data_IF_480707766492
#
_entry.id   IF_480707766492
#
_cell.length_a   1.000
_cell.length_b   1.000
_cell.length_c   1.000
_cell.angle_alpha   90.00
_cell.angle_beta   90.00
_cell.angle_gamma   90.00
#
_symmetry.space_group_name_H-M   'P 1'
#
loop_
_entity.id
_entity.type
_entity.pdbx_description
1 polymer ?
#
# COMPACT_ATOMS: atom_id res chain seq x y z
N UNK A 1 -13.49 -14.24 40.54
CA UNK A 1 -13.13 -15.26 41.70
C UNK A 1 -12.62 -16.70 40.88
N UNK A 2 -11.80 -17.44 41.22
CA UNK A 2 -11.05 -18.47 41.04
C UNK A 2 -11.26 -19.66 42.25
N UNK A 3 -12.06 -20.53 42.06
CA UNK A 3 -12.47 -21.93 43.17
C UNK A 3 -11.17 -22.97 42.82
N UNK A 4 -10.28 -23.20 43.90
CA UNK A 4 -8.99 -24.39 43.92
C UNK A 4 -9.27 -25.12 44.75
N UNK A 5 -8.98 -26.19 44.49
CA UNK A 5 -9.24 -27.59 45.27
C UNK A 5 -7.80 -27.60 46.67
N UNK A 6 -6.86 -26.88 46.07
CA UNK A 6 -5.26 -26.97 46.62
C UNK A 6 -5.14 -25.15 47.06
N UNK A 7 -4.11 -25.50 48.24
CA UNK A 7 -3.70 -24.29 49.08
C UNK A 7 -3.17 -23.26 48.58
N UNK A 8 -1.85 -24.20 48.23
CA UNK A 8 -0.77 -23.29 47.74
C UNK A 8 -1.04 -22.80 46.56
N UNK A 9 -1.43 -23.68 45.66
CA UNK A 9 -1.90 -23.15 44.76
C UNK A 9 -2.87 -22.24 44.52
N UNK A 10 -3.98 -21.69 46.02
CA UNK A 10 -5.03 -20.43 46.09
C UNK A 10 -4.06 -19.52 46.38
N UNK A 11 -2.87 -19.57 47.06
CA UNK A 11 -1.65 -18.69 47.40
C UNK A 11 -1.14 -17.98 47.00
N UNK A 12 -0.63 -19.12 45.58
CA UNK A 12 0.08 -18.26 44.71
C UNK A 12 -0.91 -17.30 43.37
N UNK A 13 -1.66 -17.64 43.46
CA UNK A 13 -2.83 -16.84 43.24
C UNK A 13 -3.17 -15.57 44.11
N UNK A 14 -3.12 -15.52 44.70
CA UNK A 14 -3.43 -14.01 45.50
C UNK A 14 -2.41 -13.30 45.96
N UNK A 15 -1.20 -14.18 46.01
CA UNK A 15 0.42 -13.32 45.27
C UNK A 15 0.52 -12.34 44.43
N UNK A 16 -0.69 -12.96 43.31
CA UNK A 16 -0.50 -11.92 41.83
C UNK A 16 -2.13 -12.25 41.82
N UNK A 17 -2.64 -10.88 42.81
CA UNK A 17 -3.74 -10.27 42.98
C UNK A 17 -4.97 -10.80 42.57
N UNK A 18 -5.34 -12.13 42.25
CA UNK A 18 -6.03 -12.87 41.94
C UNK A 18 -7.12 -13.40 43.00
N UNK A 19 -8.21 -13.09 43.27
CA UNK A 19 -9.64 -13.49 44.04
C UNK A 19 -9.88 -15.18 44.08
N UNK A 20 -8.58 -15.87 44.91
CA UNK A 20 -8.63 -17.20 44.94
C UNK A 20 -9.15 -17.42 46.16
N UNK A 21 -10.11 -19.19 46.17
CA UNK A 21 -10.50 -19.49 47.24
C UNK A 21 -9.97 -21.19 47.09
N UNK A 22 -9.54 -21.54 48.76
CA UNK A 22 -9.58 -23.43 48.12
C UNK A 22 -11.61 -23.61 48.57
N UNK A 23 -11.45 -24.23 47.44
CA UNK A 23 -12.93 -25.46 47.99
C UNK A 23 -12.69 -26.10 47.27
N UNK A 24 -13.48 -27.67 47.75
CA UNK A 24 -13.63 -28.34 47.22
C UNK A 24 -14.65 -28.58 45.71
N UNK A 25 -14.11 -28.27 44.65
CA UNK A 25 -14.26 -28.01 43.49
C UNK A 25 -15.58 -29.09 43.02
N UNK A 26 -15.28 -30.16 43.29
CA UNK A 26 -16.21 -31.52 43.26
C UNK A 26 -17.48 -31.39 44.18
N UNK A 27 -17.61 -30.47 44.77
CA UNK A 27 -19.10 -30.68 45.61
C UNK A 27 -19.98 -29.21 45.37
N UNK A 28 -21.00 -29.63 45.29
CA UNK A 28 -22.27 -28.36 44.56
C UNK A 28 -22.14 -27.76 45.43
N UNK A 29 -22.35 -28.19 46.92
CA UNK A 29 -23.13 -27.62 47.92
C UNK A 29 -21.70 -26.07 48.61
N UNK A 30 -20.20 -26.55 48.10
CA UNK A 30 -19.20 -25.65 49.15
C UNK A 30 -18.79 -24.33 47.41
N UNK A 31 -19.32 -25.28 46.16
CA UNK A 31 -19.11 -24.18 44.95
C UNK A 31 -20.02 -22.92 45.55
N UNK A 32 -21.28 -23.64 45.47
CA UNK A 32 -22.56 -22.19 45.91
C UNK A 32 -22.41 -22.10 46.70
N UNK A 33 -21.75 -21.95 48.15
CA UNK A 33 -21.35 -21.58 49.20
C UNK A 33 -20.38 -20.33 49.08
N UNK A 34 -19.50 -20.64 48.27
CA UNK A 34 -18.35 -19.37 48.03
C UNK A 34 -18.81 -18.73 47.10
N UNK A 35 -19.31 -19.56 46.04
CA UNK A 35 -19.39 -18.22 44.53
C UNK A 35 -20.44 -17.42 44.42
N UNK A 36 -21.46 -17.93 45.04
CA UNK A 36 -22.85 -17.02 45.16
C UNK A 36 -23.45 -17.42 43.84
N UNK A 37 -24.23 -16.16 43.12
CA UNK A 37 -24.67 -16.34 42.05
C UNK A 37 -23.56 -16.31 40.78
N UNK A 38 -23.72 -17.17 40.20
CA UNK A 38 -22.74 -16.86 38.87
C UNK A 38 -23.41 -17.45 37.52
N UNK A 39 -23.27 -16.26 36.61
CA UNK A 39 -23.56 -16.42 35.19
C UNK A 39 -22.66 -17.11 34.19
N UNK A 40 -21.31 -17.37 34.65
CA UNK A 40 -20.46 -17.91 33.29
C UNK A 40 -20.07 -18.40 34.28
N UNK A 41 -18.85 -19.50 33.62
CA UNK A 41 -18.02 -20.44 34.41
C UNK A 41 -16.85 -20.80 33.28
N UNK A 42 -15.83 -21.16 34.05
CA UNK A 42 -14.11 -21.54 33.21
C UNK A 42 -14.04 -22.61 33.90
N UNK A 43 -13.94 -23.96 33.51
CA UNK A 43 -13.35 -24.97 34.27
C UNK A 43 -12.38 -25.43 33.37
N UNK A 44 -11.08 -25.61 33.93
CA UNK A 44 -9.60 -25.60 33.47
C UNK A 44 -8.60 -26.46 34.54
N UNK A 45 -9.57 -27.68 35.20
CA UNK A 45 -8.11 -28.36 36.12
C UNK A 45 -7.12 -29.54 35.43
N UNK A 46 -6.52 -29.92 36.01
CA UNK A 46 -5.97 -30.49 35.36
C UNK A 46 -6.01 -32.26 35.38
N UNK A 47 -5.89 -32.74 34.03
CA UNK A 47 -6.17 -34.22 33.77
C UNK A 47 -7.85 -34.55 32.90
N UNK A 48 -8.04 -35.09 32.09
CA UNK A 48 -9.77 -35.32 31.60
C UNK A 48 -10.80 -35.94 32.72
N UNK A 49 -10.22 -36.88 33.48
CA UNK A 49 -11.32 -37.80 34.15
C UNK A 49 -11.57 -36.13 35.49
N UNK A 50 -10.98 -35.21 35.86
CA UNK A 50 -10.62 -34.36 36.94
C UNK A 50 -11.81 -33.02 36.05
N UNK A 51 -11.64 -33.21 35.00
CA UNK A 51 -12.49 -31.76 33.75
C UNK A 51 -13.85 -32.36 34.02
N UNK A 52 -14.02 -33.69 33.55
CA UNK A 52 -15.30 -34.06 33.53
C UNK A 52 -16.32 -33.51 34.49
N UNK A 53 -15.47 -34.62 36.03
CA UNK A 53 -16.15 -34.30 36.96
C UNK A 53 -16.64 -33.24 37.81
N UNK A 54 -15.25 -32.18 37.29
CA UNK A 54 -16.08 -30.45 37.78
C UNK A 54 -16.86 -30.06 36.73
N UNK A 55 -16.78 -30.14 35.53
CA UNK A 55 -18.09 -29.93 34.35
C UNK A 55 -19.30 -30.42 34.98
N UNK A 56 -19.35 -31.57 35.20
CA UNK A 56 -20.58 -31.98 35.70
C UNK A 56 -21.20 -31.37 36.72
N UNK A 57 -20.07 -31.21 37.83
CA UNK A 57 -20.09 -30.72 39.35
C UNK A 57 -20.77 -29.03 38.68
N UNK A 58 -19.91 -28.59 37.92
CA UNK A 58 -20.37 -27.28 37.81
C UNK A 58 -21.73 -26.81 37.22
N UNK A 59 -21.97 -27.41 36.02
CA UNK A 59 -23.54 -27.55 35.38
C UNK A 59 -24.61 -27.99 36.45
N UNK A 60 -24.64 -28.98 37.46
CA UNK A 60 -25.27 -29.29 38.54
C UNK A 60 -25.30 -28.54 39.66
N UNK A 61 -24.19 -27.18 39.67
CA UNK A 61 -24.34 -26.38 40.45
C UNK A 61 -25.34 -25.52 40.00
N UNK A 62 -25.23 -24.86 38.46
CA UNK A 62 -25.27 -23.70 37.92
C UNK A 62 -26.36 -23.91 36.48
N UNK A 63 -27.47 -24.50 36.47
CA UNK A 63 -27.75 -24.91 35.12
C UNK A 63 -28.24 -24.00 34.20
N UNK A 64 -27.67 -23.01 34.48
CA UNK A 64 -28.83 -21.74 33.33
C UNK A 64 -27.12 -20.68 33.21
N UNK A 65 -26.17 -21.40 34.51
CA UNK A 65 -24.80 -20.48 33.56
C UNK A 65 -24.14 -20.74 31.96
N UNK A 66 -22.94 -20.02 31.86
CA UNK A 66 -22.86 -20.70 30.35
C UNK A 66 -21.47 -21.49 31.00
N UNK A 67 -21.57 -22.39 30.56
CA UNK A 67 -20.36 -23.57 30.99
C UNK A 67 -19.03 -23.67 29.88
N UNK A 68 -17.62 -23.08 30.06
CA UNK A 68 -16.56 -23.36 29.25
C UNK A 68 -15.83 -24.27 29.90
N UNK A 69 -15.27 -25.13 29.05
CA UNK A 69 -14.40 -26.22 29.46
C UNK A 69 -13.02 -25.63 28.78
N UNK A 70 -11.66 -26.12 29.32
CA UNK A 70 -10.56 -25.96 28.90
C UNK A 70 -9.86 -27.30 28.98
N UNK A 71 -9.80 -27.79 27.39
CA UNK A 71 -8.47 -29.15 27.42
C UNK A 71 -7.36 -28.79 27.35
N UNK A 72 -6.10 -29.34 28.34
CA UNK A 72 -5.00 -29.35 28.40
C UNK A 72 -4.16 -30.60 28.01
N UNK A 73 -4.65 -31.95 27.60
CA UNK A 73 -4.54 -32.58 26.64
C UNK A 73 -5.46 -33.03 25.28
N UNK A 74 -4.76 -33.70 24.51
CA UNK A 74 -6.15 -34.61 22.84
C UNK A 74 -6.87 -35.72 23.84
N UNK A 75 -7.89 -35.49 24.14
CA UNK A 75 -8.68 -36.72 24.59
C UNK A 75 -9.46 -38.07 23.56
N UNK A 76 -9.59 -38.90 23.77
CA UNK A 76 -10.14 -39.85 22.79
C UNK A 76 -11.53 -39.11 21.86
N UNK A 77 -11.93 -39.48 20.96
CA UNK A 77 -13.26 -38.92 20.35
C UNK A 77 -14.27 -38.84 21.64
N UNK A 78 -14.35 -40.13 22.14
CA UNK A 78 -15.97 -40.25 23.03
C UNK A 78 -15.68 -39.67 23.87
N UNK A 79 -14.73 -39.15 24.84
CA UNK A 79 -14.27 -38.58 25.43
C UNK A 79 -14.29 -37.05 25.28
N UNK A 80 -14.18 -36.51 24.64
CA UNK A 80 -14.33 -35.17 23.69
C UNK A 80 -15.96 -35.24 23.80
N UNK A 81 -16.64 -35.83 23.19
CA UNK A 81 -18.08 -35.77 22.64
C UNK A 81 -19.08 -35.52 24.24
N UNK A 82 -18.51 -36.49 24.77
CA UNK A 82 -19.08 -36.83 26.45
C UNK A 82 -18.63 -35.56 27.26
N UNK A 83 -17.59 -34.52 26.71
CA UNK A 83 -18.01 -33.10 27.90
C UNK A 83 -18.18 -32.03 26.49
N UNK A 84 -18.28 -32.30 25.84
CA UNK A 84 -18.81 -31.01 24.79
C UNK A 84 -20.55 -31.08 24.95
N UNK A 85 -20.91 -32.39 25.13
CA UNK A 85 -22.01 -32.42 25.61
C UNK A 85 -22.73 -31.81 26.88
N UNK A 86 -21.83 -31.44 27.75
CA UNK A 86 -22.08 -30.81 29.05
C UNK A 86 -21.51 -30.14 28.94
N UNK A 87 -21.25 -29.01 28.07
CA UNK A 87 -20.11 -27.60 28.15
C UNK A 87 -21.14 -26.53 26.81
N UNK A 88 -21.10 -25.45 26.92
CA UNK A 88 -21.44 -24.62 26.05
C UNK A 88 -19.97 -24.18 25.04
N UNK A 89 -19.07 -24.38 25.57
CA UNK A 89 -17.78 -24.19 24.55
C UNK A 89 -16.52 -25.02 25.24
N UNK A 90 -16.00 -26.09 24.57
CA UNK A 90 -15.27 -26.61 24.48
C UNK A 90 -14.11 -25.64 23.86
N UNK A 91 -12.63 -25.48 24.71
CA UNK A 91 -11.34 -24.41 24.55
C UNK A 91 -10.40 -26.14 24.22
N UNK A 92 -9.76 -26.26 23.33
CA UNK A 92 -8.74 -27.48 22.95
C UNK A 92 -7.83 -26.39 22.79
N UNK A 93 -6.73 -26.36 23.92
CA UNK A 93 -5.36 -25.32 24.39
C UNK A 93 -4.44 -25.99 23.44
N UNK A 94 -4.16 -27.23 23.38
CA UNK A 94 -2.95 -27.55 22.42
C UNK A 94 -3.23 -27.51 20.92
N UNK A 95 -5.03 -27.12 20.76
CA UNK A 95 -5.29 -26.81 18.95
C UNK A 95 -5.16 -25.38 18.89
N UNK A 96 -5.58 -24.45 19.80
CA UNK A 96 -5.25 -23.24 19.93
C UNK A 96 -4.14 -22.48 20.32
N UNK A 97 -2.74 -23.58 20.36
CA UNK A 97 -1.46 -23.22 20.68
C UNK A 97 -0.66 -23.41 19.38
N UNK A 98 -1.21 -24.43 18.52
CA UNK A 98 -0.72 -24.97 17.88
C UNK A 98 -0.78 -24.05 16.41
N UNK A 99 -1.80 -23.00 16.31
CA UNK A 99 -1.73 -22.08 14.97
C UNK A 99 -0.57 -20.65 15.24
N UNK A 100 -0.61 -20.01 16.49
CA UNK A 100 0.91 -19.63 15.99
C UNK A 100 1.83 -20.11 16.51
N UNK A 101 2.01 -21.93 16.67
CA UNK A 101 3.40 -22.72 16.19
C UNK A 101 3.52 -22.67 15.08
N UNK A 102 2.32 -23.12 14.57
CA UNK A 102 2.36 -23.15 13.05
C UNK A 102 2.80 -21.90 11.79
N UNK A 103 2.20 -21.27 12.29
CA UNK A 103 2.56 -19.60 11.75
C UNK A 103 4.18 -19.57 11.93
N UNK A 104 4.67 -19.79 13.21
CA UNK A 104 6.29 -19.87 13.16
C UNK A 104 6.96 -20.49 12.66
N UNK A 105 6.38 -21.85 12.58
CA UNK A 105 7.58 -22.75 11.83
C UNK A 105 6.75 -23.12 10.38
N UNK A 106 6.05 -22.71 9.52
CA UNK A 106 5.41 -22.58 8.53
C UNK A 106 6.31 -21.87 7.56
N UNK A 107 5.90 -22.04 6.48
CA UNK A 107 6.73 -20.88 5.09
C UNK A 107 6.88 -19.40 5.35
N UNK A 108 6.22 -18.76 6.03
CA UNK A 108 5.84 -17.48 6.09
C UNK A 108 7.19 -16.80 7.39
N UNK A 109 7.07 -18.03 8.70
CA UNK A 109 8.17 -17.99 9.81
C UNK A 109 9.07 -18.44 9.03
N UNK A 110 9.48 -19.15 8.22
CA UNK A 110 10.74 -19.44 7.99
C UNK A 110 11.41 -18.69 6.64
N UNK A 111 10.70 -17.76 6.37
CA UNK A 111 11.59 -16.66 5.74
C UNK A 111 11.74 -15.62 6.62
N UNK A 112 10.31 -15.32 7.12
CA UNK A 112 11.02 -14.59 8.12
C UNK A 112 12.44 -14.38 9.12
N UNK A 113 12.48 -16.04 9.43
CA UNK A 113 13.95 -16.28 10.12
C UNK A 113 15.29 -16.20 9.14
N UNK A 114 15.00 -16.27 7.96
CA UNK A 114 15.61 -16.18 6.57
C UNK A 114 16.20 -14.44 6.67
N UNK A 115 15.29 -14.15 6.94
CA UNK A 115 14.97 -12.47 6.53
C UNK A 115 16.34 -11.72 7.95
N UNK A 116 16.03 -12.02 8.94
CA UNK A 116 16.54 -11.96 10.21
C UNK A 116 17.57 -12.61 10.12
N UNK A 117 18.48 -13.47 9.40
CA UNK A 117 19.83 -14.50 9.78
C UNK A 117 20.25 -13.26 8.45
N UNK A 118 19.61 -13.11 7.34
CA UNK A 118 20.18 -11.90 6.38
C UNK A 118 20.36 -10.68 6.98
N UNK A 119 20.07 -10.22 7.17
CA UNK A 119 20.22 -9.37 8.34
C UNK A 119 21.53 -8.92 8.94
N UNK A 120 21.87 -9.70 10.13
CA UNK A 120 22.48 -9.78 10.70
C UNK A 120 23.65 -10.55 10.51
N UNK A 121 23.76 -10.36 9.04
CA UNK A 121 25.11 -11.16 8.76
C UNK A 121 25.71 -9.77 7.59
N UNK A 122 25.11 -8.81 8.23
CA UNK A 122 25.53 -7.63 6.99
C UNK A 122 26.45 -6.91 8.33
N UNK A 123 27.63 -6.55 7.67
CA UNK A 123 28.79 -5.22 8.29
C UNK A 123 28.57 -4.07 7.79
N UNK A 124 28.05 -3.08 8.77
CA UNK A 124 28.14 -1.80 7.77
C UNK A 124 27.03 -1.89 8.10
N UNK A 125 26.51 -0.30 6.64
CA UNK A 125 25.33 0.21 6.67
C UNK A 125 24.50 -0.16 4.99
N UNK A 126 23.19 -0.61 5.04
CA UNK A 126 22.23 -1.11 4.39
C UNK A 126 21.79 0.05 3.41
N UNK A 127 22.04 0.30 2.42
CA UNK A 127 21.03 0.89 1.43
C UNK A 127 20.07 0.13 0.88
N UNK A 128 18.75 0.89 1.35
CA UNK A 128 17.87 0.02 0.17
C UNK A 128 17.07 0.62 -0.63
N UNK A 129 17.09 0.31 -1.21
CA UNK A 129 16.36 1.11 -2.99
C UNK A 129 14.82 1.14 -2.93
N UNK A 130 14.00 1.82 -3.56
CA UNK A 130 12.82 1.84 -3.86
C UNK A 130 12.93 2.37 -4.94
N UNK A 131 11.95 1.58 -5.99
CA UNK A 131 12.00 1.94 -7.37
C UNK A 131 12.56 3.78 -8.09
N UNK A 132 12.77 3.61 -9.09
CA UNK A 132 12.97 5.54 -9.42
C UNK A 132 11.55 5.93 -9.58
N UNK A 133 11.42 7.43 -9.07
CA UNK A 133 10.00 7.92 -9.02
C UNK A 133 9.15 6.83 -8.26
N UNK A 134 9.38 6.78 -6.59
CA UNK A 134 8.51 5.94 -6.35
C UNK A 134 7.29 6.14 -5.46
N UNK A 135 6.59 5.03 -6.09
CA UNK A 135 5.18 5.44 -4.91
C UNK A 135 5.04 5.04 -3.45
N UNK A 136 3.67 5.04 -3.43
CA UNK A 136 3.56 4.59 -1.85
C UNK A 136 4.15 3.69 -1.10
N UNK A 137 4.30 2.21 -1.91
CA UNK A 137 4.28 1.34 -1.30
C UNK A 137 5.59 1.06 -1.68
N UNK A 138 6.45 1.40 -2.62
CA UNK A 138 7.89 1.14 -3.04
C UNK A 138 8.35 2.54 -1.38
N UNK A 139 7.97 3.24 -1.46
CA UNK A 139 8.23 4.59 -0.18
C UNK A 139 8.08 3.87 1.15
N UNK A 140 6.95 3.20 1.53
CA UNK A 140 6.65 2.57 2.35
C UNK A 140 7.25 1.62 3.34
N UNK A 141 7.56 0.80 1.83
CA UNK A 141 8.35 -0.89 2.20
C UNK A 141 9.89 -0.30 2.49
N UNK A 142 10.29 0.54 1.39
CA UNK A 142 11.81 0.81 2.05
C UNK A 142 11.88 1.36 3.63
N UNK A 143 10.80 2.28 4.20
CA UNK A 143 10.97 3.00 5.57
C UNK A 143 10.37 1.31 6.37
N UNK A 144 9.80 0.67 6.19
CA UNK A 144 9.25 -0.31 6.45
C UNK A 144 10.74 -1.63 6.93
N UNK A 145 11.50 -2.31 5.72
CA UNK A 145 12.75 -2.61 5.93
C UNK A 145 13.56 -1.67 6.92
N UNK A 146 14.09 -0.30 6.43
CA UNK A 146 15.02 0.48 7.28
C UNK A 146 14.60 0.08 8.75
N UNK A 147 12.97 0.19 9.47
CA UNK A 147 12.87 -0.34 10.61
C UNK A 147 13.04 -1.57 11.06
N UNK A 148 12.97 -2.48 10.32
CA UNK A 148 13.26 -3.95 10.63
C UNK A 148 14.69 -3.82 10.70
N UNK A 149 15.86 -3.43 10.07
CA UNK A 149 17.26 -3.25 9.98
C UNK A 149 17.62 -2.65 11.32
N UNK A 150 16.98 -1.76 11.66
CA UNK A 150 17.35 -0.75 12.77
C UNK A 150 16.91 -1.50 13.72
N UNK A 151 15.82 -2.01 14.00
CA UNK A 151 15.39 -2.82 15.07
C UNK A 151 16.21 -4.49 15.82
N UNK A 152 16.86 -4.50 14.61
CA UNK A 152 18.37 -5.72 15.01
C UNK A 152 19.56 -5.13 14.81
N UNK A 153 19.68 -3.96 15.09
CA UNK A 153 20.98 -3.18 15.43
C UNK A 153 21.56 -3.25 14.23
N UNK A 154 21.40 -2.96 12.58
CA UNK A 154 21.68 -2.53 12.02
C UNK A 154 21.81 -1.42 11.22
N UNK A 155 22.87 -0.54 10.66
CA UNK A 155 22.01 0.94 10.22
C UNK A 155 22.07 0.83 9.02
N UNK A 156 21.03 1.54 8.26
CA UNK A 156 19.95 1.50 7.49
C UNK A 156 19.69 2.42 6.76
N UNK A 157 19.79 2.84 5.52
CA UNK A 157 18.97 4.30 4.74
C UNK A 157 18.10 3.61 3.61
N UNK A 158 16.91 4.12 3.58
CA UNK A 158 15.98 4.08 2.77
C UNK A 158 16.38 5.15 1.82
N UNK A 159 16.46 4.55 0.46
CA UNK A 159 16.88 5.59 -0.90
C UNK A 159 16.23 5.09 -1.93
N UNK A 160 15.98 6.25 -2.90
CA UNK A 160 15.83 5.82 -4.21
C UNK A 160 16.76 6.76 -4.93
N UNK A 161 16.01 6.98 -6.15
CA UNK A 161 16.73 7.69 -7.51
C UNK A 161 15.53 8.24 -8.17
N UNK A 162 15.93 9.77 -8.33
CA UNK A 162 14.78 10.33 -9.51
C UNK A 162 14.04 11.64 -8.35
N UNK A 163 12.82 11.29 -8.66
CA UNK A 163 11.83 12.30 -8.38
C UNK A 163 10.75 12.10 -7.60
N UNK A 164 9.81 12.27 -6.60
CA UNK A 164 8.50 11.75 -5.92
C UNK A 164 7.77 12.66 -6.93
N UNK A 165 7.05 12.43 -7.94
CA UNK A 165 6.59 13.32 -8.70
C UNK A 165 5.03 13.85 -8.59
N UNK A 166 4.23 12.64 -7.80
CA UNK A 166 3.18 12.66 -7.49
C UNK A 166 2.79 13.48 -6.09
N UNK A 167 1.49 14.35 -5.93
CA UNK A 167 1.51 15.27 -4.73
C UNK A 167 1.18 14.57 -3.59
N UNK A 168 0.18 13.19 -3.83
CA UNK A 168 0.14 12.16 -2.67
C UNK A 168 1.40 11.74 -2.36
N UNK A 169 2.07 11.36 -3.19
CA UNK A 169 3.31 10.65 -2.59
C UNK A 169 4.34 11.94 -1.65
N UNK A 170 4.70 13.20 -2.10
CA UNK A 170 5.31 13.89 -1.81
C UNK A 170 4.42 14.63 -0.12
N UNK A 171 3.21 14.29 -0.36
CA UNK A 171 2.26 14.62 0.58
C UNK A 171 2.91 13.24 1.80
N UNK A 172 2.77 12.18 2.02
CA UNK A 172 3.24 10.95 2.24
C UNK A 172 4.46 11.29 3.26
N UNK A 173 5.36 12.00 2.21
CA UNK A 173 6.39 11.29 2.96
C UNK A 173 6.86 12.87 3.96
N UNK A 174 5.88 14.00 3.67
CA UNK A 174 5.97 15.29 4.03
C UNK A 174 5.58 15.21 5.46
N UNK A 175 4.40 14.68 5.70
CA UNK A 175 3.36 14.95 6.48
C UNK A 175 3.76 13.61 7.81
N UNK A 176 4.59 12.38 7.01
CA UNK A 176 4.76 11.58 8.19
C UNK A 176 6.48 11.66 8.10
N UNK A 177 6.72 12.62 7.94
CA UNK A 177 8.28 12.72 8.15
C UNK A 177 9.43 11.88 7.86
N UNK A 178 8.83 10.88 6.05
CA UNK A 178 9.91 9.60 6.24
C UNK A 178 11.09 10.17 5.90
N UNK A 179 11.87 9.42 6.68
CA UNK A 179 13.21 9.32 6.18
C UNK A 179 13.90 9.02 4.83
N UNK A 180 13.85 9.30 3.74
CA UNK A 180 13.91 8.99 2.36
C UNK A 180 15.13 9.85 1.69
N UNK A 181 16.38 9.43 1.52
CA UNK A 181 17.33 9.82 0.61
C UNK A 181 16.90 9.81 -0.73
N UNK A 182 17.39 10.75 -1.05
CA UNK A 182 17.44 10.73 -3.04
C UNK A 182 18.96 10.71 -2.85
N UNK A 183 19.11 10.28 -3.82
CA UNK A 183 20.87 9.24 -4.55
C UNK A 183 20.84 10.06 -6.10
N UNK A 184 21.59 10.73 -6.11
CA UNK A 184 22.00 11.00 -7.50
C UNK A 184 22.84 10.02 -8.25
N UNK A 185 22.86 9.96 -9.43
CA UNK A 185 23.61 8.71 -9.80
C UNK A 185 25.05 8.83 -9.96
N UNK A 186 25.81 10.05 -10.22
CA UNK A 186 26.70 10.61 -9.86
C UNK A 186 27.55 10.79 -8.44
N UNK A 187 26.46 10.14 -7.19
CA UNK A 187 26.79 9.93 -5.97
C UNK A 187 28.08 8.38 -5.90
N UNK A 188 28.73 8.60 -4.76
CA UNK A 188 29.51 7.65 -4.39
C UNK A 188 28.71 6.76 -3.39
N UNK A 189 28.49 5.50 -4.21
CA UNK A 189 27.56 4.08 -3.45
C UNK A 189 28.93 3.55 -2.34
N UNK A 190 30.38 3.78 -2.41
CA UNK A 190 31.22 2.86 -1.88
C UNK A 190 30.81 3.44 -0.03
N UNK A 191 29.75 4.44 0.36
CA UNK A 191 29.73 4.93 1.54
C UNK A 191 28.65 3.90 2.11
N UNK A 192 28.02 2.89 1.62
CA UNK A 192 27.24 1.78 1.62
C UNK A 192 28.04 0.22 1.71
N UNK A 193 27.69 -0.58 2.63
CA UNK A 193 28.57 -2.50 2.51
C UNK A 193 27.37 -2.62 1.97
N UNK A 194 26.10 -2.57 1.93
CA UNK A 194 24.93 -3.50 1.62
C UNK A 194 23.98 -3.41 0.67
N UNK A 195 23.67 -3.84 -0.32
CA UNK A 195 22.31 -3.06 -0.99
C UNK A 195 21.30 -4.11 -0.82
N UNK A 196 19.50 -3.14 -0.56
CA UNK A 196 18.81 -4.31 -0.94
C UNK A 196 18.01 -3.38 -2.02
N UNK A 197 16.83 -4.31 -2.46
CA UNK A 197 15.55 -3.41 -3.14
C UNK A 197 14.02 -3.75 -2.72
N UNK A 198 13.27 -3.04 -2.48
CA UNK A 198 11.96 -3.82 -2.13
C UNK A 198 11.20 -2.95 -3.63
N UNK A 199 10.06 -3.52 -3.87
CA UNK A 199 9.14 -3.12 -4.69
C UNK A 199 9.84 -3.05 -5.98
N UNK A 200 10.56 -3.64 -6.26
CA UNK A 200 11.43 -3.97 -7.76
C UNK A 200 12.45 -5.00 -7.28
N UNK A 201 13.01 -5.72 -8.43
CA UNK A 201 13.91 -6.83 -7.94
C UNK A 201 15.08 -7.21 -8.97
N UNK A 202 15.17 -6.02 -9.49
CA UNK A 202 16.72 -6.15 -10.14
C UNK A 202 17.95 -4.57 -10.65
N UNK A 203 19.37 -4.62 -9.75
CA UNK A 203 19.31 -3.37 -10.33
C UNK A 203 19.76 -3.16 -11.67
N UNK A 204 19.63 -1.92 -12.03
CA UNK A 204 19.60 -1.27 -13.13
C UNK A 204 18.09 -1.51 -13.90
N UNK A 205 17.35 -1.89 -13.30
CA UNK A 205 15.87 -1.77 -13.80
C UNK A 205 15.05 -1.23 -12.90
N UNK A 206 14.43 -0.05 -13.41
CA UNK A 206 13.83 1.04 -12.19
C UNK A 206 14.86 1.37 -10.68
N UNK A 207 15.77 1.49 -11.56
CA UNK A 207 16.66 1.92 -10.16
C UNK A 207 17.94 2.60 -11.25
N UNK A 208 18.79 3.43 -10.38
CA UNK A 208 19.84 3.80 -11.51
C UNK A 208 21.43 3.15 -10.60
N UNK A 209 21.37 1.57 -10.15
CA UNK A 209 22.13 0.87 -9.78
C UNK A 209 23.09 0.57 -10.55
N UNK A 210 24.33 0.22 -10.39
CA UNK A 210 24.60 -0.76 -11.95
C UNK A 210 24.51 -2.20 -11.83
N UNK A 211 24.00 -2.94 -12.52
CA UNK A 211 23.67 -3.96 -13.39
C UNK A 211 24.82 -4.74 -12.49
N UNK A 212 25.53 -4.82 -12.22
CA UNK A 212 26.25 -5.62 -11.49
C UNK A 212 26.33 -5.62 -9.76
N UNK A 213 25.87 -4.77 -9.30
CA UNK A 213 25.08 -4.35 -7.99
C UNK A 213 25.18 -5.59 -7.15
N UNK A 214 25.95 -6.15 -6.18
CA UNK A 214 25.52 -7.35 -5.26
C UNK A 214 24.56 -6.49 -4.52
N UNK A 215 22.98 -7.53 -4.60
CA UNK A 215 22.06 -8.05 -3.87
C UNK A 215 21.80 -8.80 -2.68
N UNK A 216 21.93 -7.99 -1.65
CA UNK A 216 21.88 -8.96 -0.21
C UNK A 216 20.26 -9.10 -0.29
N UNK A 217 19.44 -8.28 -0.65
CA UNK A 217 17.70 -8.73 0.13
C UNK A 217 16.77 -8.27 -1.19
N UNK A 218 16.13 -9.02 -1.48
CA UNK A 218 14.78 -8.61 -2.43
C UNK A 218 13.87 -8.81 -1.74
N UNK A 219 12.79 -8.08 -1.93
CA UNK A 219 11.12 -8.05 -1.20
C UNK A 219 10.08 -7.23 -2.39
N UNK A 220 9.70 -7.98 -3.16
CA UNK A 220 8.80 -7.70 -4.16
C UNK A 220 7.46 -8.66 -4.50
N UNK A 221 6.51 -7.72 -4.84
CA UNK A 221 5.17 -8.55 -5.33
C UNK A 221 4.79 -8.67 -6.42
N UNK A 222 5.70 -7.48 -7.48
CA UNK A 222 5.65 -7.86 -8.97
C UNK A 222 6.40 -9.37 -9.47
N UNK A 223 5.69 -9.95 -10.24
CA UNK A 223 6.00 -10.94 -11.30
C UNK A 223 7.31 -10.89 -11.48
N UNK A 224 8.17 -11.37 -11.31
CA UNK A 224 9.80 -11.90 -11.78
C UNK A 224 10.06 -11.62 -13.22
N UNK A 225 10.80 -10.64 -13.93
CA UNK A 225 10.89 -10.70 -15.29
C UNK A 225 11.80 -11.48 -15.61
N UNK A 226 12.75 -11.70 -14.97
CA UNK A 226 14.12 -12.73 -15.02
C UNK A 226 14.24 -13.47 -13.47
N UNK A 227 15.81 -14.05 -13.78
CA UNK A 227 16.73 -14.35 -12.58
C UNK A 227 16.66 -13.19 -11.79
N UNK A 228 16.47 -13.90 -10.56
CA UNK A 228 16.98 -12.33 -9.29
C UNK A 228 17.76 -13.02 -8.33
N UNK A 229 19.17 -12.64 -8.65
CA UNK A 229 20.57 -12.57 -7.82
C UNK A 229 20.39 -12.30 -6.41
N UNK A 230 19.85 -12.76 -5.34
CA UNK A 230 20.42 -12.46 -4.19
C UNK A 230 20.73 -13.04 -2.84
N UNK A 231 21.11 -12.86 -1.69
CA UNK A 231 21.17 -13.99 -0.84
C UNK A 231 19.44 -14.14 -0.24
N UNK A 232 18.82 -13.29 0.10
CA UNK A 232 17.43 -13.18 0.43
C UNK A 232 16.58 -12.62 -0.54
N UNK A 233 15.66 -13.75 -0.99
CA UNK A 233 14.68 -13.19 -2.29
C UNK A 233 13.40 -14.26 -1.64
N UNK A 234 12.17 -12.77 -1.41
CA UNK A 234 10.85 -13.26 -1.58
C UNK A 234 10.28 -12.00 -2.43
N UNK A 235 9.68 -12.99 -3.19
CA UNK A 235 9.04 -12.95 -4.75
C UNK A 235 7.72 -13.58 -4.55
N UNK A 236 6.29 -12.58 -4.31
CA UNK A 236 5.27 -13.04 -4.28
C UNK A 236 4.11 -12.22 -5.03
N UNK A 237 4.24 -12.56 -6.16
CA UNK A 237 3.08 -11.86 -6.87
C UNK A 237 1.39 -11.96 -6.70
N UNK A 238 1.25 -12.95 -5.72
CA UNK A 238 -0.35 -13.59 -5.15
C UNK A 238 -0.42 -12.76 -3.86
N UNK A 239 0.35 -11.58 -3.45
CA UNK A 239 0.23 -10.75 -2.80
C UNK A 239 -0.36 -9.25 -2.98
N UNK A 240 -1.06 -8.41 -3.00
CA UNK A 240 -1.71 -6.89 -3.70
C UNK A 240 -0.72 -5.92 -3.04
N UNK A 241 0.72 -6.16 -2.74
CA UNK A 241 1.74 -4.59 -2.30
C UNK A 241 2.77 -5.51 -1.36
N UNK A 242 3.82 -5.32 -1.68
CA UNK A 242 4.93 -5.38 -0.74
C UNK A 242 5.19 -5.25 0.59
N UNK A 243 4.13 -3.76 0.67
CA UNK A 243 3.69 -3.61 2.12
C UNK A 243 2.99 -4.67 3.06
N UNK A 244 2.73 -4.91 2.25
CA UNK A 244 1.58 -6.42 2.63
C UNK A 244 2.84 -7.35 3.87
N UNK A 245 3.98 -7.77 2.56
CA UNK A 245 4.93 -8.42 2.72
C UNK A 245 5.94 -7.93 4.02
N UNK A 246 6.27 -6.46 3.83
CA UNK A 246 7.19 -5.99 5.37
C UNK A 246 5.99 -5.71 6.63
N UNK A 247 4.75 -6.03 6.59
CA UNK A 247 3.99 -6.07 7.76
C UNK A 247 3.99 -7.05 8.34
N UNK A 248 3.96 -8.48 7.37
CA UNK A 248 4.43 -9.62 7.87
C UNK A 248 5.63 -9.82 8.37
N UNK A 249 7.00 -9.67 8.05
CA UNK A 249 8.05 -9.34 8.87
C UNK A 249 8.09 -8.96 9.90
N UNK A 250 7.59 -7.27 10.33
CA UNK A 250 7.26 -6.62 11.20
C UNK A 250 7.01 -7.39 12.60
N UNK A 251 5.61 -8.16 12.01
CA UNK A 251 4.66 -8.87 13.04
C UNK A 251 5.28 -10.12 13.40
N UNK A 252 6.23 -10.91 12.42
CA UNK A 252 7.50 -12.38 12.52
C UNK A 252 8.26 -11.69 13.38
N UNK A 253 8.87 -10.46 13.45
CA UNK A 253 10.08 -10.53 14.63
C UNK A 253 9.67 -9.92 15.48
N UNK A 254 8.17 -9.71 15.69
CA UNK A 254 7.96 -9.04 17.05
C UNK A 254 7.70 -7.58 17.23
N UNK A 255 8.35 -6.50 16.12
CA UNK A 255 8.49 -5.10 16.07
C UNK A 255 7.47 -4.86 15.85
N UNK A 256 6.52 -3.84 16.64
CA UNK A 256 5.67 -3.23 16.45
C UNK A 256 5.63 -1.89 15.54
N UNK A 257 5.06 -1.38 14.47
CA UNK A 257 5.22 0.00 13.63
C UNK A 257 4.97 0.99 14.98
N UNK A 258 5.64 2.49 14.56
CA UNK A 258 5.10 3.30 15.25
C UNK A 258 3.49 4.22 14.19
N UNK A 259 3.23 4.95 14.28
CA UNK A 259 2.23 5.44 14.04
C UNK A 259 2.09 5.83 12.02
N UNK A 260 3.08 6.63 12.14
CA UNK A 260 3.80 7.17 10.83
C UNK A 260 4.01 5.84 9.67
N UNK A 261 5.28 4.83 10.22
CA UNK A 261 5.01 3.47 9.51
C UNK A 261 3.56 2.56 9.02
N UNK A 262 3.37 2.58 10.26
CA UNK A 262 1.81 2.26 10.10
C UNK A 262 0.79 2.75 8.95
N UNK A 263 0.37 4.05 8.85
CA UNK A 263 0.27 4.92 8.28
C UNK A 263 0.74 4.65 6.51
N UNK A 264 2.16 4.79 6.58
CA UNK A 264 2.47 4.68 5.29
C UNK A 264 2.38 3.21 4.37
N UNK A 265 2.53 2.34 5.54
CA UNK A 265 2.06 0.66 5.47
C UNK A 265 0.68 0.30 4.57
N UNK A 266 -0.23 0.37 5.48
CA UNK A 266 -1.55 0.55 5.35
C UNK A 266 -1.88 1.54 3.63
N UNK A 267 -1.34 2.77 3.78
CA UNK A 267 -1.54 3.39 2.67
C UNK A 267 -0.74 3.06 0.97
N UNK A 268 0.67 2.44 1.23
CA UNK A 268 0.76 1.24 0.15
C UNK A 268 0.05 0.36 -0.07
N UNK A 269 -0.53 -0.37 0.72
CA UNK A 269 -1.30 -1.56 0.52
C UNK A 269 -2.63 -1.14 -0.14
N UNK A 270 -3.22 0.36 0.31
CA UNK A 270 -4.92 0.59 0.03
C UNK A 270 -4.66 0.87 -2.01
N UNK A 271 -3.44 1.43 -1.73
CA UNK A 271 -3.00 2.44 -3.30
C UNK A 271 -2.62 1.30 -4.74
N UNK A 272 -1.78 0.42 -4.20
CA UNK A 272 -1.40 -0.62 -4.83
C UNK A 272 -2.77 -1.61 -5.15
N UNK A 273 -3.82 -1.45 -3.93
CA UNK A 273 -4.97 -2.58 -4.23
C UNK A 273 -6.24 -2.11 -4.82
N UNK A 274 -5.76 -0.54 -5.48
CA UNK A 274 -6.93 0.29 -5.79
C UNK A 274 -8.18 0.31 -4.79
N UNK A 275 -7.76 1.12 -3.43
CA UNK A 275 -8.94 0.10 -2.27
C UNK A 275 -9.31 -1.01 -1.78
N UNK A 276 -8.62 -2.13 -2.05
CA UNK A 276 -9.02 -3.12 -2.11
C UNK A 276 -9.92 -3.88 -3.35
N UNK A 277 -9.81 -3.23 -4.09
CA UNK A 277 -10.66 -3.69 -5.47
C UNK A 277 -10.02 -4.14 -6.26
N UNK A 278 -8.91 -4.43 -6.71
CA UNK A 278 -8.39 -4.79 -7.24
C UNK A 278 -7.04 -5.59 -6.87
N UNK A 279 -6.26 -6.81 -7.52
CA UNK A 279 -5.16 -7.54 -7.03
C UNK A 279 -5.10 -7.85 -5.84
N UNK A 280 -5.91 -8.12 -4.88
CA UNK A 280 -5.49 -8.43 -3.29
C UNK A 280 -6.00 -9.62 -2.93
N UNK A 281 -5.28 -9.97 -2.17
CA UNK A 281 -5.53 -11.22 -1.18
C UNK A 281 -5.73 -11.16 0.22
N UNK A 282 -6.10 -12.44 0.77
CA UNK A 282 -6.58 -12.03 2.39
C UNK A 282 -5.51 -11.88 2.70
N UNK A 283 -4.21 -12.12 2.81
CA UNK A 283 -3.19 -11.36 3.39
C UNK A 283 -2.99 -10.07 3.80
N UNK A 284 -3.62 -9.09 2.39
CA UNK A 284 -3.17 -8.09 2.15
C UNK A 284 -4.90 -7.44 3.46
N UNK A 285 -5.95 -8.04 3.36
CA UNK A 285 -6.86 -7.46 4.27
C UNK A 285 -6.58 -8.03 5.73
N UNK A 286 -5.28 -9.18 6.00
CA UNK A 286 -4.66 -9.41 7.35
C UNK A 286 -3.49 -8.29 7.73
N UNK A 287 -3.10 -8.26 6.61
CA UNK A 287 -2.39 -6.70 7.20
C UNK A 287 -2.72 -5.41 7.09
N UNK A 288 -3.66 -5.21 6.78
CA UNK A 288 -4.29 -3.77 6.84
C UNK A 288 -5.22 -4.04 7.78
N UNK A 289 -5.77 -5.07 8.83
CA UNK A 289 -6.50 -5.06 9.60
C UNK A 289 -5.48 -4.84 10.79
N UNK A 290 -4.26 -5.11 10.86
CA UNK A 290 -3.04 -5.18 12.21
C UNK A 290 -2.85 -3.53 11.95
N UNK A 291 -2.51 -3.17 10.70
CA UNK A 291 -2.27 -1.70 10.70
C UNK A 291 -3.02 -0.24 11.39
N UNK A 292 -4.40 -1.07 10.55
CA UNK A 292 -5.43 0.23 10.43
C UNK A 292 -5.45 0.30 12.37
N UNK A 293 -5.66 -0.34 13.19
CA UNK A 293 -5.39 0.31 14.71
C UNK A 293 -4.17 1.19 15.23
N UNK A 294 -3.27 0.72 14.68
CA UNK A 294 -2.00 1.78 14.64
C UNK A 294 -2.29 2.93 13.85
N UNK A 295 -2.55 2.96 12.59
CA UNK A 295 -2.46 4.27 11.64
C UNK A 295 -3.26 5.72 11.59
N UNK A 296 -2.71 6.84 11.50
CA UNK A 296 -3.26 7.93 11.57
C UNK A 296 -4.11 8.41 10.74
N UNK A 297 -5.70 7.60 10.46
CA UNK A 297 -6.63 7.81 9.78
C UNK A 297 -7.20 9.33 9.30
N UNK A 298 -6.37 10.28 10.12
CA UNK A 298 -6.97 11.69 9.89
C UNK A 298 -6.07 12.43 8.79
N UNK A 299 -4.74 11.74 9.08
CA UNK A 299 -2.74 12.19 8.48
C UNK A 299 -3.52 11.46 6.76
N UNK A 300 -4.03 9.81 6.78
CA UNK A 300 -3.56 9.69 5.90
C UNK A 300 -5.00 10.55 5.04
N UNK A 301 -6.15 11.28 5.65
CA UNK A 301 -7.01 11.52 4.58
C UNK A 301 -6.60 12.97 3.92
N UNK A 302 -5.74 13.26 4.70
CA UNK A 302 -4.92 14.73 4.10
C UNK A 302 -3.70 14.49 2.97
N UNK A 303 -2.91 12.96 2.91
CA UNK A 303 -2.59 12.85 1.88
C UNK A 303 -3.24 12.18 0.70
N UNK A 304 -4.03 11.99 0.86
CA UNK A 304 -5.07 11.51 0.13
C UNK A 304 -6.05 12.53 -0.86
N UNK A 305 -5.75 13.68 0.17
CA UNK A 305 -6.17 14.75 -0.43
C UNK A 305 -5.90 16.03 -0.35
N UNK A 306 -4.37 16.20 -0.90
CA UNK A 306 -3.35 17.50 -0.56
C UNK A 306 -4.44 18.67 -0.98
N UNK A 307 -3.79 19.36 0.12
CA UNK A 307 -4.75 20.65 -0.13
C UNK A 307 -4.35 21.28 -1.10
N UNK A 308 -5.31 21.60 -2.30
CA UNK A 308 -4.66 22.64 -3.81
C UNK A 308 -4.39 24.15 -3.45
N UNK A 309 -4.09 24.65 -4.04
CA UNK A 309 -3.76 25.91 -4.12
C UNK A 309 -5.06 26.50 -4.63
N UNK A 310 -4.53 27.79 -4.85
CA UNK A 310 -5.74 28.44 -5.28
C UNK A 310 -5.88 28.46 -6.87
N UNK A 311 -3.88 28.75 -7.28
CA UNK A 311 -3.75 28.76 -8.45
C UNK A 311 -3.98 27.53 -9.11
N UNK A 312 -3.97 26.18 -8.61
CA UNK A 312 -4.20 25.27 -8.91
C UNK A 312 -5.79 24.80 -9.29
N UNK A 313 -6.57 25.52 -8.43
CA UNK A 313 -8.40 25.07 -8.62
C UNK A 313 -8.32 26.32 -9.86
N UNK A 314 -8.06 27.57 -10.04
CA UNK A 314 -8.04 28.14 -11.09
C UNK A 314 -7.78 27.62 -12.52
N UNK A 315 -6.82 27.45 -12.38
CA UNK A 315 -6.28 26.06 -14.14
C UNK A 315 -7.30 25.09 -14.42
N UNK A 316 -7.74 24.45 -13.17
CA UNK A 316 -8.38 23.77 -13.69
C UNK A 316 -9.69 24.13 -14.05
N UNK A 317 -10.57 25.35 -13.07
CA UNK A 317 -11.42 25.89 -13.52
C UNK A 317 -11.39 26.47 -15.26
N UNK A 318 -9.92 26.96 -15.47
CA UNK A 318 -9.95 27.37 -17.03
C UNK A 318 -9.64 25.84 -17.67
N UNK A 319 -9.46 24.86 -17.21
CA UNK A 319 -9.22 23.59 -18.16
C UNK A 319 -10.87 22.94 -18.13
N UNK A 320 -11.75 23.06 -17.53
CA UNK A 320 -13.05 23.11 -17.81
C UNK A 320 -13.90 23.90 -18.56
N UNK A 321 -13.16 25.11 -18.47
CA UNK A 321 -14.14 25.96 -18.95
C UNK A 321 -13.93 26.45 -20.80
N UNK A 322 -12.48 26.15 -20.89
CA UNK A 322 -11.96 25.44 -22.79
C UNK A 322 -11.61 24.51 -22.88
N UNK A 323 -12.06 23.55 -22.16
CA UNK A 323 -12.36 22.16 -23.12
C UNK A 323 -13.14 21.73 -24.20
N UNK A 324 -12.24 21.16 -24.98
CA UNK A 324 -12.94 20.30 -26.54
C UNK A 324 -13.11 19.29 -25.90
N UNK A 325 -14.21 18.42 -26.53
CA UNK A 325 -14.53 17.23 -26.95
C UNK A 325 -14.64 16.75 -27.73
N UNK A 326 -13.49 15.76 -28.45
CA UNK A 326 -13.78 15.22 -30.03
C UNK A 326 -14.23 13.23 -29.73
N UNK A 327 -14.93 12.87 -29.39
CA UNK A 327 -15.36 11.45 -29.13
C UNK A 327 -15.11 11.47 -27.71
N UNK A 328 -14.13 10.43 -27.69
CA UNK A 328 -13.86 10.21 -26.03
C UNK A 328 -12.65 10.60 -25.58
N UNK A 329 -11.83 11.99 -26.35
CA UNK A 329 -11.44 12.65 -26.34
C UNK A 329 -11.60 14.03 -25.84
N UNK A 330 -10.61 14.32 -24.21
CA UNK A 330 -10.77 15.97 -24.46
C UNK A 330 -9.74 16.53 -24.44
N UNK A 331 -9.55 17.88 -25.17
CA UNK A 331 -8.28 18.73 -24.80
C UNK A 331 -8.99 20.34 -24.50
N UNK A 332 -7.87 20.57 -23.49
CA UNK A 332 -7.94 21.65 -22.99
C UNK A 332 -6.60 22.56 -22.92
N UNK A 333 -6.49 23.79 -23.78
CA UNK A 333 -5.72 25.05 -23.49
C UNK A 333 -5.97 26.10 -22.47
N UNK A 334 -5.09 26.05 -21.02
CA UNK A 334 -5.33 26.64 -19.91
C UNK A 334 -4.98 28.02 -20.13
N UNK A 335 -3.99 28.38 -21.20
CA UNK A 335 -3.54 29.57 -21.38
C UNK A 335 -2.08 29.50 -20.43
N UNK A 336 -1.98 30.95 -20.11
CA UNK A 336 -0.26 31.01 -19.03
C UNK A 336 -0.59 30.53 -18.28
N UNK A 337 0.00 29.80 -17.27
CA UNK A 337 0.42 29.07 -16.31
C UNK A 337 1.72 29.69 -15.43
N UNK A 338 1.74 29.10 -14.20
CA UNK A 338 2.80 29.53 -13.19
C UNK A 338 3.74 28.11 -12.75
N UNK A 339 2.35 27.58 -12.72
CA UNK A 339 3.04 25.84 -11.93
C UNK A 339 2.58 24.33 -13.55
N UNK A 340 3.62 24.17 -13.78
CA UNK A 340 2.70 22.81 -14.51
C UNK A 340 2.84 21.68 -14.20
N UNK A 341 2.98 21.45 -12.90
CA UNK A 341 2.41 20.48 -11.89
C UNK A 341 0.78 20.16 -11.61
N UNK A 342 0.04 21.66 -12.12
CA UNK A 342 -1.68 21.91 -12.07
C UNK A 342 -2.01 21.39 -13.46
N UNK A 343 -1.18 21.25 -14.82
CA UNK A 343 -1.54 20.69 -16.11
C UNK A 343 -2.29 19.20 -15.93
N UNK A 344 -1.16 18.45 -14.75
CA UNK A 344 -1.23 16.92 -14.32
C UNK A 344 -3.24 16.75 -13.78
N UNK A 345 -2.84 17.94 -12.46
CA UNK A 345 -4.36 17.77 -11.69
C UNK A 345 -5.58 17.76 -12.95
N UNK A 346 -5.32 18.75 -13.79
CA UNK A 346 -6.31 19.18 -14.50
C UNK A 346 -6.66 18.19 -15.35
N UNK A 347 -5.66 17.56 -16.19
CA UNK A 347 -6.24 16.17 -16.94
C UNK A 347 -7.09 15.31 -16.09
N UNK A 348 -6.24 14.85 -15.29
CA UNK A 348 -7.00 14.04 -14.33
C UNK A 348 -8.28 14.08 -13.87
N UNK A 349 -9.01 15.21 -13.49
CA UNK A 349 -10.03 15.61 -12.86
C UNK A 349 -10.92 15.56 -14.47
N UNK A 350 -10.43 16.03 -15.33
CA UNK A 350 -11.03 16.21 -16.67
C UNK A 350 -11.54 14.25 -17.11
N UNK A 351 -10.92 13.67 -16.71
CA UNK A 351 -10.72 12.29 -17.25
C UNK A 351 -12.00 11.18 -16.35
N UNK A 352 -12.40 12.47 -15.45
CA UNK A 352 -13.94 12.10 -15.11
C UNK A 352 -14.60 11.97 -15.31
N UNK A 353 -15.13 12.78 -16.39
CA UNK A 353 -15.77 13.21 -17.18
C UNK A 353 -16.66 11.72 -17.46
N UNK A 354 -18.04 11.88 -17.72
CA UNK A 354 -18.57 10.27 -18.39
C UNK A 354 -18.47 10.14 -19.66
N UNK A 355 -17.59 9.09 -20.04
CA UNK A 355 -17.43 8.66 -21.27
C UNK A 355 -16.36 8.97 -22.27
N UNK A 356 -15.35 9.58 -21.45
CA UNK A 356 -14.00 10.08 -21.59
C UNK A 356 -13.16 9.15 -21.30
N UNK A 357 -11.88 8.75 -22.49
CA UNK A 357 -10.81 8.26 -22.10
C UNK A 357 -9.85 8.42 -22.02
N UNK A 358 -9.68 9.52 -23.08
CA UNK A 358 -8.15 10.09 -22.83
C UNK A 358 -8.32 11.71 -22.51
N UNK A 359 -7.29 12.69 -21.98
CA UNK A 359 -7.57 13.93 -21.48
C UNK A 359 -6.11 14.33 -22.20
N UNK A 360 -5.86 15.67 -22.88
CA UNK A 360 -4.96 16.63 -22.68
C UNK A 360 -4.89 18.05 -22.01
N UNK A 361 -4.23 18.30 -21.03
CA UNK A 361 -4.72 19.71 -20.96
C UNK A 361 -2.76 20.27 -21.04
N UNK A 362 -3.08 21.32 -21.64
CA UNK A 362 -1.49 22.26 -21.83
C UNK A 362 -1.94 23.54 -21.55
N UNK A 363 -0.36 24.54 -20.94
CA UNK A 363 -0.61 25.68 -21.07
C UNK A 363 0.99 25.98 -21.51
N UNK A 364 0.99 27.78 -20.93
CA UNK A 364 2.44 27.67 -21.06
C UNK A 364 2.84 28.74 -20.25
N UNK A 365 4.53 28.89 -20.62
CA UNK A 365 4.90 30.07 -20.30
C UNK A 365 5.51 31.11 -20.55
N UNK A 366 6.54 31.86 -20.89
CA UNK A 366 7.15 32.67 -21.37
C UNK A 366 7.94 32.32 -22.64
N UNK A 367 8.59 30.78 -22.44
CA UNK A 367 9.64 30.25 -23.20
C UNK A 367 8.57 28.93 -23.56
N UNK A 368 7.86 28.33 -22.58
CA UNK A 368 7.84 26.92 -23.40
C UNK A 368 6.74 26.41 -23.36
N UNK A 369 5.36 25.84 -23.83
CA UNK A 369 4.45 25.24 -24.06
C UNK A 369 4.83 23.51 -23.41
N UNK A 370 3.93 23.74 -21.52
CA UNK A 370 4.04 22.36 -21.09
C UNK A 370 2.65 21.87 -21.56
N UNK A 371 2.82 20.08 -21.85
CA UNK A 371 1.56 19.38 -22.40
C UNK A 371 1.37 17.96 -20.98
N UNK A 372 0.59 17.83 -20.44
CA UNK A 372 0.10 17.02 -20.05
C UNK A 372 -0.82 16.14 -20.24
N UNK A 373 -1.08 14.98 -20.26
CA UNK A 373 -2.20 13.74 -20.96
C UNK A 373 -1.94 12.91 -19.91
N UNK A 374 -3.35 12.09 -20.10
CA UNK A 374 -4.29 10.93 -19.21
C UNK A 374 -4.91 9.89 -20.12
N UNK A 375 -4.93 8.51 -19.41
CA UNK A 375 -5.74 7.90 -20.43
C UNK A 375 -6.45 6.40 -19.59
N UNK A 376 -7.52 6.22 -19.52
CA UNK A 376 -7.80 5.11 -19.29
C UNK A 376 -8.69 3.71 -19.76
N UNK A 377 -8.52 2.98 -19.62
CA UNK A 377 -9.50 1.95 -20.28
C UNK A 377 -9.35 1.81 -21.48
N UNK A 378 -7.95 2.11 -22.05
CA UNK A 378 -8.14 1.45 -23.93
C UNK A 378 -6.37 0.98 -23.80
N UNK A 379 -6.62 0.37 -25.21
CA UNK A 379 -5.26 -0.03 -25.59
C UNK A 379 -4.14 1.25 -26.27
N UNK A 380 -4.53 2.43 -26.03
CA UNK A 380 -3.40 3.74 -26.10
C UNK A 380 -2.20 3.74 -25.32
N UNK A 381 -0.94 3.87 -25.98
CA UNK A 381 0.21 4.47 -25.43
C UNK A 381 0.15 5.87 -25.05
N UNK A 382 -0.22 6.13 -24.24
CA UNK A 382 0.11 7.64 -24.22
C UNK A 382 1.43 8.14 -24.91
N UNK A 383 2.60 7.79 -23.86
CA UNK A 383 3.57 7.89 -24.38
C UNK A 383 4.12 7.98 -25.52
N UNK A 384 4.24 6.51 -26.21
CA UNK A 384 4.48 6.65 -28.07
C UNK A 384 3.26 7.71 -28.75
N UNK A 385 1.93 7.75 -28.31
CA UNK A 385 1.51 9.22 -29.21
C UNK A 385 2.04 10.58 -28.84
N UNK A 386 2.22 10.66 -27.71
CA UNK A 386 3.01 12.14 -27.29
C UNK A 386 3.91 12.22 -27.82
N UNK A 387 4.99 11.14 -28.62
CA UNK A 387 6.26 10.80 -28.84
C UNK A 387 6.11 11.44 -30.15
N UNK A 388 5.20 10.79 -31.02
CA UNK A 388 4.50 10.69 -32.31
C UNK A 388 4.15 12.16 -32.76
N UNK A 389 3.24 13.16 -32.32
CA UNK A 389 2.85 14.57 -31.79
C UNK A 389 4.21 15.46 -31.60
N UNK A 390 4.92 15.48 -30.91
CA UNK A 390 5.85 16.42 -30.11
C UNK A 390 7.25 16.22 -30.30
N UNK A 391 7.58 14.98 -30.38
CA UNK A 391 9.33 14.90 -30.40
C UNK A 391 10.34 15.75 -31.56
N UNK A 392 9.25 16.27 -32.86
CA UNK A 392 9.95 16.95 -33.99
C UNK A 392 9.89 18.65 -33.56
N UNK A 393 9.07 19.25 -32.75
CA UNK A 393 9.04 20.30 -32.37
C UNK A 393 9.22 20.62 -30.67
N UNK A 394 9.63 19.54 -30.30
CA UNK A 394 10.17 19.52 -28.13
C UNK A 394 10.69 18.11 -27.97
N UNK A 395 10.32 18.05 -26.60
CA UNK A 395 10.76 16.46 -26.01
C UNK A 395 9.04 16.25 -25.68
N UNK A 396 9.00 15.12 -25.39
CA UNK A 396 7.98 14.13 -24.88
C UNK A 396 8.07 12.57 -24.53
N UNK A 397 7.55 12.05 -23.71
CA UNK A 397 7.69 10.86 -22.88
C UNK A 397 6.78 10.63 -21.53
N UNK A 398 6.46 9.35 -21.76
CA UNK A 398 5.91 8.94 -20.46
C UNK A 398 5.99 7.61 -20.37
N UNK A 399 4.60 7.11 -20.08
CA UNK A 399 4.19 5.75 -19.79
C UNK A 399 2.86 5.53 -20.76
N UNK A 400 2.25 4.16 -20.86
CA UNK A 400 1.14 4.11 -21.40
C UNK A 400 -0.05 5.26 -20.88
N UNK A 401 -0.54 4.70 -19.86
CA UNK A 401 -1.47 5.56 -18.87
C UNK A 401 -1.53 7.54 -18.95
N UNK A 402 0.12 7.48 -18.03
CA UNK A 402 0.44 9.26 -18.78
C UNK A 402 1.51 9.93 -19.20
N UNK A 403 1.73 10.73 -20.04
CA UNK A 403 2.70 11.32 -20.46
C UNK A 403 2.82 12.99 -20.48
N UNK A 404 3.32 13.38 -20.93
CA UNK A 404 4.36 14.97 -20.99
C UNK A 404 5.00 15.66 -22.45
N UNK A 405 4.76 16.65 -23.00
CA UNK A 405 5.47 17.60 -23.49
C UNK A 405 6.13 18.55 -23.36
N UNK A 406 7.00 19.30 -23.31
CA UNK A 406 7.92 20.37 -23.75
C UNK A 406 8.09 20.80 -25.01
N UNK A 407 7.34 22.09 -25.55
CA UNK A 407 7.35 22.98 -26.70
C UNK A 407 7.99 24.19 -26.91
N UNK A 408 9.44 24.58 -27.22
CA UNK A 408 9.80 25.52 -27.31
C UNK A 408 8.35 26.47 -27.50
N UNK A 409 8.02 27.50 -27.08
CA UNK A 409 7.13 28.77 -27.61
C UNK A 409 7.39 29.53 -29.11
N UNK A 410 8.92 29.67 -29.09
CA UNK A 410 9.07 30.07 -30.09
C UNK A 410 9.29 29.22 -31.67
N UNK A 411 9.05 27.89 -31.43
CA UNK A 411 8.98 27.16 -32.86
C UNK A 411 7.66 27.13 -33.33
N UNK A 412 6.51 27.85 -32.28
CA UNK A 412 5.01 27.56 -32.41
C UNK A 412 4.38 29.69 -32.79
N UNK A 413 5.30 30.00 -32.54
CA UNK A 413 4.72 31.29 -32.74
C UNK A 413 5.93 32.48 -32.60
N UNK A 414 6.64 32.53 -33.65
CA UNK A 414 7.79 33.59 -33.44
C UNK A 414 7.16 35.18 -33.43
N UNK A 415 6.16 35.36 -34.09
CA UNK A 415 5.57 37.29 -34.37
C UNK A 415 4.59 37.74 -33.07
N UNK A 416 3.57 36.65 -32.61
CA UNK A 416 2.27 36.44 -32.13
C UNK A 416 2.55 36.91 -30.54
N UNK A 417 1.48 38.30 -30.28
CA UNK A 417 1.80 38.27 -28.75
C UNK A 417 0.46 38.51 -28.19
N UNK A 418 -0.35 37.82 -26.48
CA UNK A 418 -1.64 38.13 -26.71
C UNK A 418 -2.82 36.69 -26.87
N UNK A 419 -3.97 37.00 -27.17
CA UNK A 419 -4.86 36.11 -27.49
C UNK A 419 -4.76 35.16 -28.96
N UNK A 420 -4.19 35.87 -29.45
CA UNK A 420 -3.80 35.38 -31.04
C UNK A 420 -2.40 34.03 -30.59
N UNK A 421 -1.37 34.28 -30.00
CA UNK A 421 -0.48 33.68 -29.42
C UNK A 421 -0.99 32.17 -28.81
N UNK A 422 -2.18 32.35 -27.92
CA UNK A 422 -3.23 31.49 -27.03
C UNK A 422 -3.92 30.40 -27.99
N UNK A 423 -4.49 31.20 -29.52
CA UNK A 423 -5.35 30.13 -30.57
C UNK A 423 -4.04 29.26 -31.22
N UNK A 424 -3.03 29.94 -31.90
CA UNK A 424 -2.20 29.64 -32.39
C UNK A 424 -1.49 27.76 -31.64
N UNK A 425 -1.21 28.40 -30.31
CA UNK A 425 -1.09 27.22 -29.22
C UNK A 425 -2.05 26.06 -28.90
N UNK A 426 -3.41 26.39 -29.31
CA UNK A 426 -4.33 25.92 -28.87
C UNK A 426 -4.73 24.68 -29.92
N UNK A 427 -4.43 25.68 -31.16
CA UNK A 427 -4.56 25.08 -32.34
C UNK A 427 -3.88 24.03 -32.88
N UNK A 428 -2.37 24.18 -32.97
CA UNK A 428 -0.89 22.99 -33.09
C UNK A 428 -1.11 22.15 -31.95
N UNK A 429 -1.19 22.40 -31.27
CA UNK A 429 -1.24 21.25 -30.13
C UNK A 429 -2.31 20.43 -29.92
N UNK A 430 -3.42 20.72 -30.30
CA UNK A 430 -4.68 19.65 -30.26
C UNK A 430 -4.89 18.92 -31.64
N UNK A 431 -4.84 19.62 -32.62
CA UNK A 431 -4.50 18.93 -33.94
C UNK A 431 -3.48 17.77 -34.06
N UNK A 432 -2.13 18.44 -33.71
CA UNK A 432 -1.39 17.47 -33.65
C UNK A 432 -1.28 16.13 -32.66
N UNK A 433 -2.00 16.34 -31.65
CA UNK A 433 -2.52 15.22 -30.75
C UNK A 433 -3.71 14.51 -31.65
N UNK A 434 -4.63 14.97 -31.55
CA UNK A 434 -5.75 14.21 -32.60
C UNK A 434 -5.56 13.45 -33.76
N UNK A 435 -4.38 13.97 -34.56
CA UNK A 435 -4.05 13.44 -35.69
C UNK A 435 -2.77 12.22 -35.26
N UNK A 436 -1.83 12.44 -34.05
CA UNK A 436 -1.24 11.25 -33.71
C UNK A 436 -2.20 9.93 -33.03
N UNK A 437 -2.89 10.45 -32.36
CA UNK A 437 -4.35 9.43 -31.80
C UNK A 437 -4.97 8.90 -32.58
N UNK A 438 -5.16 9.02 -34.09
CA UNK A 438 -6.03 9.04 -35.00
C UNK A 438 -7.33 9.32 -35.16
N UNK A 439 -7.77 10.41 -34.19
CA UNK A 439 -8.87 10.87 -34.14
C UNK A 439 -8.99 11.99 -35.30
N UNK A 440 -10.21 11.93 -36.13
CA UNK A 440 -10.44 13.09 -37.15
C UNK A 440 -11.10 13.70 -36.20
N UNK A 441 -10.52 15.28 -36.85
CA UNK A 441 -11.30 16.68 -36.01
C UNK A 441 -12.85 16.46 -36.90
N UNK A 442 -13.74 16.76 -36.12
CA UNK A 442 -15.02 16.85 -37.09
C UNK A 442 -14.82 18.38 -37.86
N UNK A 443 -14.26 19.37 -38.02
CA UNK A 443 -14.09 20.42 -38.76
C UNK A 443 -14.01 20.02 -40.14
N UNK A 444 -13.66 18.87 -40.57
CA UNK A 444 -13.65 18.12 -42.29
C UNK A 444 -15.29 18.64 -42.91
N UNK A 445 -15.78 18.39 -41.95
CA UNK A 445 -17.48 18.21 -42.55
C UNK A 445 -18.33 19.91 -43.06
N UNK A 446 -17.06 20.74 -42.40
CA UNK A 446 -17.96 21.97 -42.20
C UNK A 446 -17.24 22.58 -43.17
N UNK A 447 -15.64 22.65 -43.90
CA UNK A 447 -15.12 22.95 -44.98
C UNK A 447 -15.66 22.48 -46.50
N UNK A 448 -16.01 21.49 -46.37
CA UNK A 448 -16.53 20.78 -47.60
C UNK A 448 -17.76 21.47 -48.15
N UNK A 449 -18.54 21.76 -47.37
CA UNK A 449 -19.98 22.53 -47.85
C UNK A 449 -20.01 23.92 -48.38
N UNK A 450 -18.82 24.62 -47.63
CA UNK A 450 -18.78 26.09 -48.39
C UNK A 450 -18.31 26.09 -49.77
N UNK A 451 -17.51 25.14 -50.42
CA UNK A 451 -17.05 25.53 -51.65
C UNK A 451 -18.20 25.21 -52.51
N UNK A 452 -19.28 24.40 -52.03
CA UNK A 452 -20.04 23.89 -52.76
C UNK A 452 -21.34 25.20 -53.38
N UNK A 453 -20.94 26.11 -52.51
CA UNK A 453 -22.78 27.33 -52.98
C UNK A 453 -22.50 28.15 -53.24
N UNK A 454 -20.83 27.98 -54.10
CA UNK A 454 -20.75 29.86 -54.76
C UNK A 454 -20.47 29.11 -56.20
N UNK A 455 -21.12 28.18 -56.97
CA UNK A 455 -21.51 28.13 -58.38
C UNK A 455 -22.91 28.48 -58.84
N UNK A 456 -23.73 29.50 -59.12
CA UNK A 456 -24.29 30.19 -59.30
C UNK A 456 -24.46 31.38 -59.42
#
# INVERSE_FOLDING_TARGET
LVLVDDEDRAESLRENSVDARRVDITSVGDIRTVAGDVDSIVVAPAGLDRLRTVVETARAAYPGAFVMACLEDRPEPADREAIEAEVDRLVDLPAEAAGPLSDQIGEGGIRTQKLNHTLKNIDGTLAIFAHNNPDPDAIAAAIGLKRIANGLGIDAEACYYGDINHQENRALVNLFEFDLRNVSPDNDLEEFDAFALVDHSRPGINNELPEDTPIEIVIDHHPPRGPVDARFVDLRSDVGSTCTLIEHYLTGLGIVPDEALASGLLYGIRTDTQEFSRGVSITDFEAAAQLVELADSETLRRVESPSVTADTLETIGRAISNRSVESDVVTSCVGRITDRDTLAQAAEQLLDIKDITTTLVFGYTDETVFVSGRTRGTDVDLGEVLRDAFDQIGSAGGHADMAGAQIPVGILTEETTGEEREEVIAEVVTERFLEALGVAPDYAAAAVYSDIVDVR
#
